data_IF_776257095494
#
_entry.id   IF_776257095494
#
_cell.length_a   1.000
_cell.length_b   1.000
_cell.length_c   1.000
_cell.angle_alpha   90.00
_cell.angle_beta   90.00
_cell.angle_gamma   90.00
#
_symmetry.space_group_name_H-M   'P 1'
#
loop_
_entity.id
_entity.type
_entity.pdbx_description
1 polymer ?
#
# COMPACT_ATOMS: atom_id res chain seq x y z
N UNK A 1 -23.75 -20.90 24.66
CA UNK A 1 -22.77 -21.82 23.80
C UNK A 1 -23.20 -23.35 23.62
N UNK A 2 -24.57 -23.76 23.91
CA UNK A 2 -25.09 -24.83 23.29
C UNK A 2 -25.39 -24.89 21.80
N UNK A 3 -25.79 -23.88 21.63
CA UNK A 3 -26.72 -24.42 19.82
C UNK A 3 -25.50 -24.10 18.72
N UNK A 4 -23.99 -23.50 18.98
CA UNK A 4 -23.46 -23.59 17.65
C UNK A 4 -22.06 -24.56 17.60
N UNK A 5 -22.12 -26.02 18.63
CA UNK A 5 -20.81 -27.00 18.53
C UNK A 5 -20.71 -27.67 17.16
N UNK A 6 -21.59 -27.54 16.30
CA UNK A 6 -21.38 -28.00 15.26
C UNK A 6 -20.75 -26.91 14.10
N UNK A 7 -20.66 -25.65 14.40
CA UNK A 7 -19.37 -24.69 13.61
C UNK A 7 -18.28 -24.85 14.10
N UNK A 8 -17.99 -25.10 15.02
CA UNK A 8 -16.87 -25.07 16.06
C UNK A 8 -15.90 -26.91 16.08
N UNK A 9 -14.10 -26.12 15.73
CA UNK A 9 -13.65 -27.36 15.97
C UNK A 9 -12.91 -26.38 17.13
N UNK A 10 -12.32 -27.81 18.41
CA UNK A 10 -11.26 -27.00 19.14
C UNK A 10 -10.16 -27.84 18.90
N UNK A 11 -9.02 -26.95 19.02
CA UNK A 11 -7.19 -27.67 19.65
C UNK A 11 -7.02 -26.75 20.58
N UNK A 12 -6.72 -27.33 21.56
CA UNK A 12 -6.67 -27.58 22.96
C UNK A 12 -7.27 -26.04 23.09
N UNK A 13 -7.30 -25.49 24.09
CA UNK A 13 -8.01 -23.90 24.22
C UNK A 13 -8.79 -22.97 23.31
N UNK A 14 -8.39 -23.18 22.31
CA UNK A 14 -8.72 -22.28 21.09
C UNK A 14 -9.32 -22.74 20.08
N UNK A 15 -11.00 -22.27 20.23
CA UNK A 15 -11.87 -22.65 19.11
C UNK A 15 -11.77 -22.09 17.78
N UNK A 16 -11.57 -22.95 16.76
CA UNK A 16 -11.37 -22.25 15.10
C UNK A 16 -12.95 -22.48 14.56
N UNK A 17 -13.20 -21.93 13.78
CA UNK A 17 -14.16 -22.63 12.63
C UNK A 17 -13.93 -23.43 12.19
N UNK A 18 -14.96 -24.76 12.06
CA UNK A 18 -14.76 -26.18 11.40
C UNK A 18 -14.37 -25.67 9.83
N UNK A 19 -13.78 -26.57 9.41
CA UNK A 19 -13.47 -26.62 8.29
C UNK A 19 -12.59 -25.84 7.79
N UNK A 20 -11.53 -24.97 8.57
CA UNK A 20 -11.11 -23.45 8.57
C UNK A 20 -9.62 -23.67 9.46
N UNK A 21 -8.89 -22.30 9.41
CA UNK A 21 -7.66 -22.20 10.07
C UNK A 21 -8.11 -20.90 10.70
N UNK A 22 -9.60 -20.64 10.78
CA UNK A 22 -9.40 -19.36 11.61
C UNK A 22 -10.40 -19.42 12.94
N UNK A 23 -9.31 -18.49 13.48
CA UNK A 23 -10.01 -18.63 15.02
C UNK A 23 -11.13 -18.05 14.94
N UNK A 24 -11.94 -18.72 16.38
CA UNK A 24 -13.55 -18.00 16.06
C UNK A 24 -13.58 -17.29 18.27
N UNK A 25 -14.17 -16.07 17.33
CA UNK A 25 -14.25 -14.97 18.52
C UNK A 25 -15.66 -15.18 19.43
N UNK A 26 -15.41 -15.17 20.51
CA UNK A 26 -16.44 -15.16 21.24
C UNK A 26 -17.44 -14.08 21.05
N UNK A 27 -18.52 -14.09 21.27
CA UNK A 27 -19.33 -12.55 21.61
C UNK A 27 -19.00 -11.63 22.82
N UNK A 28 -17.80 -11.32 22.77
CA UNK A 28 -17.25 -10.95 24.01
C UNK A 28 -16.79 -9.39 23.64
N UNK A 29 -17.27 -8.44 23.64
CA UNK A 29 -17.44 -6.90 23.30
C UNK A 29 -15.85 -6.52 23.03
N UNK A 30 -15.15 -7.34 24.39
CA UNK A 30 -13.67 -6.16 24.25
C UNK A 30 -12.94 -6.67 23.48
N UNK A 31 -12.82 -7.99 23.25
CA UNK A 31 -11.80 -9.12 22.51
C UNK A 31 -12.18 -8.53 21.01
N UNK A 32 -13.46 -8.47 20.48
CA UNK A 32 -14.10 -7.88 19.35
C UNK A 32 -13.14 -6.82 18.96
N UNK A 33 -13.58 -5.39 19.82
CA UNK A 33 -12.99 -4.42 19.81
C UNK A 33 -11.85 -4.34 19.93
N UNK A 34 -10.28 -4.81 20.44
CA UNK A 34 -9.23 -5.06 20.34
C UNK A 34 -9.05 -5.53 18.90
N UNK A 35 -9.55 -6.16 18.16
CA UNK A 35 -9.49 -6.95 17.38
C UNK A 35 -9.45 -6.17 16.14
N UNK A 36 -10.87 -5.11 16.28
CA UNK A 36 -11.06 -4.14 15.12
C UNK A 36 -9.91 -2.73 15.18
N UNK A 37 -9.64 -2.77 16.29
CA UNK A 37 -8.90 -1.42 16.53
C UNK A 37 -7.18 -2.33 16.16
N UNK A 38 -7.02 -3.01 16.20
CA UNK A 38 -5.08 -3.75 15.44
C UNK A 38 -5.69 -3.82 14.28
N UNK A 39 -6.56 -3.94 13.44
CA UNK A 39 -6.53 -4.17 11.71
C UNK A 39 -7.32 -2.90 11.04
N UNK A 40 -7.50 -1.35 12.11
CA UNK A 40 -7.97 -0.34 11.61
C UNK A 40 -7.56 0.67 12.18
N UNK A 41 -7.34 0.62 13.54
CA UNK A 41 -6.68 2.41 14.27
C UNK A 41 -5.10 2.49 14.48
N UNK A 42 -4.56 1.33 14.35
CA UNK A 42 -2.78 1.05 14.60
C UNK A 42 -2.19 1.64 13.37
N UNK A 43 -1.62 2.27 13.10
CA UNK A 43 -0.57 2.54 12.08
C UNK A 43 -0.04 2.09 11.21
N UNK A 44 0.22 0.87 11.41
CA UNK A 44 0.13 -0.18 10.21
C UNK A 44 -0.50 -0.60 9.68
N UNK A 45 -1.91 -0.27 10.63
CA UNK A 45 -3.25 -0.75 9.36
C UNK A 45 -3.86 0.12 8.55
N UNK A 46 -3.66 1.77 8.66
CA UNK A 46 -3.27 2.51 7.77
C UNK A 46 -4.99 2.75 7.35
N UNK A 47 -5.78 2.76 8.43
CA UNK A 47 -7.19 3.27 8.19
C UNK A 47 -7.86 3.00 6.57
N UNK A 48 -7.71 1.74 6.53
CA UNK A 48 -8.25 1.46 5.14
C UNK A 48 -9.62 1.15 5.15
N UNK A 49 -10.54 1.01 4.35
CA UNK A 49 -11.87 0.42 3.86
C UNK A 49 -12.46 -0.31 4.80
N UNK A 50 -13.73 -0.81 5.31
CA UNK A 50 -14.33 -1.92 5.96
C UNK A 50 -13.94 -2.79 4.82
N UNK A 51 -14.00 -3.23 3.48
CA UNK A 51 -13.76 -4.51 2.91
C UNK A 51 -12.51 -4.74 3.29
N UNK A 52 -11.09 -3.88 3.01
CA UNK A 52 -10.12 -4.18 3.20
C UNK A 52 -9.26 -4.51 4.58
N UNK A 53 -9.83 -4.22 5.74
CA UNK A 53 -10.03 -4.23 7.46
C UNK A 53 -11.29 -5.42 7.51
N UNK A 54 -11.90 -5.84 6.54
CA UNK A 54 -12.77 -7.06 6.99
C UNK A 54 -11.92 -8.26 6.11
N UNK A 55 -11.12 -7.93 5.16
CA UNK A 55 -10.44 -9.04 4.66
C UNK A 55 -8.93 -9.29 5.21
N UNK A 56 -8.52 -8.46 5.73
CA UNK A 56 -7.13 -8.63 7.10
C UNK A 56 -7.81 -9.57 8.07
N UNK A 57 -8.94 -8.93 8.69
CA UNK A 57 -9.47 -9.87 9.72
C UNK A 57 -9.49 -11.35 9.71
N UNK A 58 -10.55 -11.23 8.36
CA UNK A 58 -10.59 -13.04 7.63
C UNK A 58 -9.63 -13.56 7.56
N UNK A 59 -8.32 -13.59 7.50
CA UNK A 59 -7.57 -14.33 7.56
C UNK A 59 -7.07 -15.32 8.29
N UNK A 60 -7.54 -14.55 9.91
CA UNK A 60 -7.32 -15.04 11.08
C UNK A 60 -8.01 -15.73 11.73
N UNK A 61 -9.03 -14.56 11.83
CA UNK A 61 -10.36 -14.63 12.43
C UNK A 61 -11.90 -15.06 11.82
N UNK A 62 -13.06 -15.22 12.97
CA UNK A 62 -14.16 -15.42 12.47
C UNK A 62 -15.42 -15.40 13.64
N UNK A 63 -15.94 -14.45 13.24
CA UNK A 63 -17.43 -14.82 14.02
C UNK A 63 -18.63 -14.20 12.93
N UNK A 64 -19.72 -14.54 13.65
CA UNK A 64 -21.00 -14.38 13.37
C UNK A 64 -21.06 -12.67 13.31
N UNK A 65 -21.88 -12.35 11.91
CA UNK A 65 -21.67 -10.96 11.69
C UNK A 65 -20.45 -9.83 11.27
N UNK A 66 -19.49 -10.81 11.42
CA UNK A 66 -18.46 -9.54 11.83
C UNK A 66 -18.58 -8.75 10.46
N UNK A 67 -18.67 -8.88 9.41
CA UNK A 67 -18.85 -8.00 8.32
C UNK A 67 -19.67 -6.35 8.69
N UNK A 68 -20.51 -6.80 9.67
CA UNK A 68 -21.63 -5.81 9.82
C UNK A 68 -20.71 -4.86 11.16
N UNK A 69 -19.94 -5.71 12.25
CA UNK A 69 -19.14 -5.38 12.90
C UNK A 69 -18.25 -4.17 12.06
N UNK A 70 -17.44 -4.68 11.24
CA UNK A 70 -16.41 -4.19 10.93
C UNK A 70 -17.26 -3.01 10.02
N UNK A 71 -18.06 -3.39 9.61
CA UNK A 71 -18.59 -1.72 8.83
C UNK A 71 -18.78 -0.93 9.47
N UNK A 72 -19.50 -0.62 11.11
CA UNK A 72 -20.00 -0.39 11.60
C UNK A 72 -18.85 0.55 12.70
N UNK A 73 -17.69 -0.13 12.90
CA UNK A 73 -16.98 0.45 13.02
C UNK A 73 -16.11 1.19 12.30
N UNK A 74 -15.45 0.86 11.05
CA UNK A 74 -14.60 1.86 10.25
C UNK A 74 -15.75 2.93 9.93
N UNK A 75 -16.89 2.92 9.72
CA UNK A 75 -17.70 4.13 9.89
C UNK A 75 -18.18 5.11 10.46
N UNK A 76 -17.88 4.82 12.04
CA UNK A 76 -17.87 5.17 13.22
C UNK A 76 -16.15 6.18 13.15
N UNK A 77 -15.39 5.77 12.87
CA UNK A 77 -13.88 6.47 12.67
C UNK A 77 -14.21 7.51 12.33
N UNK A 78 -13.38 8.71 13.03
CA UNK A 78 -13.52 10.38 13.25
C UNK A 78 -12.08 10.22 12.29
N UNK A 79 -11.15 9.70 12.00
CA UNK A 79 -10.34 9.85 11.02
C UNK A 79 -10.39 9.49 10.08
N UNK A 80 -11.07 8.67 9.76
CA UNK A 80 -12.02 8.61 8.09
C UNK A 80 -13.17 8.97 7.73
N UNK A 81 -13.80 9.67 8.44
CA UNK A 81 -14.58 10.70 8.27
C UNK A 81 -14.70 11.73 7.90
N UNK A 82 -12.87 12.17 8.76
CA UNK A 82 -12.56 13.88 8.21
C UNK A 82 -12.13 13.57 7.08
N UNK A 83 -11.77 12.55 6.09
CA UNK A 83 -10.36 12.28 5.36
C UNK A 83 -11.87 12.10 4.08
N UNK A 84 -13.24 11.97 4.46
CA UNK A 84 -13.26 11.29 2.74
C UNK A 84 -14.28 12.61 2.10
N UNK A 85 -13.01 12.64 0.95
CA UNK A 85 -13.62 13.63 -0.35
C UNK A 85 -14.54 12.96 -1.25
N UNK A 86 -15.73 14.06 -1.65
CA UNK A 86 -16.47 13.24 -3.06
C UNK A 86 -15.73 12.56 -4.17
N UNK A 87 -15.77 11.45 -4.12
CA UNK A 87 -15.14 10.48 -5.08
C UNK A 87 -16.01 11.08 -6.03
N UNK A 88 -15.83 11.76 -7.73
CA UNK A 88 -16.03 11.67 -8.70
C UNK A 88 -15.47 10.62 -9.91
N UNK A 89 -16.42 9.35 -10.53
CA UNK A 89 -15.57 8.01 -10.98
C UNK A 89 -15.01 8.93 -12.59
N UNK A 90 -13.92 8.88 -12.68
CA UNK A 90 -13.49 9.37 -14.01
C UNK A 90 -12.79 7.79 -14.81
N UNK A 91 -14.48 7.45 -15.33
CA UNK A 91 -14.63 6.20 -15.98
C UNK A 91 -13.37 6.20 -17.71
N UNK A 92 -12.60 5.60 -17.79
CA UNK A 92 -12.23 5.46 -19.13
C UNK A 92 -11.89 4.26 -19.51
N UNK A 93 -11.92 3.54 -20.56
CA UNK A 93 -11.23 2.05 -20.97
C UNK A 93 -9.97 2.30 -21.10
N UNK A 94 -9.06 1.51 -19.54
CA UNK A 94 -7.76 1.30 -19.85
C UNK A 94 -7.26 0.04 -20.36
N UNK A 95 -6.70 0.31 -21.89
CA UNK A 95 -6.37 -0.75 -22.14
C UNK A 95 -4.95 -0.89 -21.19
N UNK A 96 -4.92 -2.68 -20.80
CA UNK A 96 -3.84 -3.26 -19.81
C UNK A 96 -2.36 -2.69 -20.59
N UNK A 97 -1.64 -2.43 -19.95
CA UNK A 97 -0.32 -2.48 -20.15
C UNK A 97 0.38 -4.19 -20.18
N UNK A 98 1.28 -4.59 -21.07
CA UNK A 98 1.21 -6.01 -20.43
C UNK A 98 1.54 -6.54 -19.42
N UNK A 99 0.89 -7.60 -18.32
CA UNK A 99 1.30 -7.29 -17.08
C UNK A 99 2.77 -8.35 -16.89
N UNK A 100 3.92 -8.05 -16.23
CA UNK A 100 4.84 -8.56 -16.47
C UNK A 100 4.83 -9.60 -15.67
N UNK A 101 6.06 -10.59 -16.01
CA UNK A 101 6.20 -12.10 -15.84
C UNK A 101 6.95 -12.39 -13.99
N UNK A 102 6.87 -11.14 -13.30
CA UNK A 102 7.84 -12.01 -12.54
C UNK A 102 7.96 -10.50 -11.44
N UNK A 103 7.97 -10.88 -9.71
CA UNK A 103 7.96 -9.51 -9.25
C UNK A 103 9.23 -8.68 -9.83
N UNK A 104 10.12 -7.05 -10.30
CA UNK A 104 10.54 -6.11 -10.30
C UNK A 104 10.68 -6.56 -11.33
N UNK A 105 10.31 -6.84 -12.30
CA UNK A 105 11.04 -6.80 -14.02
C UNK A 105 10.47 -5.31 -14.44
N UNK A 106 9.53 -4.96 -14.13
CA UNK A 106 8.94 -3.85 -14.34
C UNK A 106 8.40 -2.68 -13.21
N UNK A 107 8.77 -1.63 -13.23
CA UNK A 107 8.88 -0.69 -12.00
C UNK A 107 7.89 0.53 -12.58
N UNK A 108 7.56 1.17 -11.98
CA UNK A 108 7.04 2.86 -12.14
C UNK A 108 7.35 3.77 -10.91
N UNK A 109 8.33 4.86 -11.41
CA UNK A 109 8.50 6.23 -10.62
C UNK A 109 7.30 7.28 -10.74
N UNK A 110 7.03 7.83 -9.64
CA UNK A 110 6.42 9.32 -9.42
C UNK A 110 6.90 9.82 -8.85
N UNK A 111 6.79 11.09 -8.68
CA UNK A 111 7.43 12.22 -7.38
C UNK A 111 5.69 12.82 -6.67
N UNK A 112 5.49 12.40 -5.39
CA UNK A 112 4.22 12.87 -4.75
C UNK A 112 5.28 14.49 -3.99
N UNK A 113 4.81 15.44 -4.70
CA UNK A 113 5.52 17.24 -4.25
C UNK A 113 4.68 17.77 -3.99
N UNK A 114 5.41 18.94 -3.39
CA UNK A 114 4.41 19.95 -2.72
C UNK A 114 3.84 19.70 -1.20
N UNK A 115 4.09 18.72 -0.50
CA UNK A 115 4.46 18.31 0.67
C UNK A 115 5.07 20.02 1.65
N UNK A 116 4.30 19.89 2.88
CA UNK A 116 4.53 20.36 3.87
C UNK A 116 6.33 19.63 3.86
N UNK A 117 7.34 20.62 4.20
CA UNK A 117 8.39 20.39 4.38
C UNK A 117 8.38 19.96 6.33
N UNK A 118 9.13 18.96 6.20
CA UNK A 118 9.28 18.41 7.34
C UNK A 118 10.31 18.84 8.20
N UNK A 119 10.30 18.21 9.71
CA UNK A 119 11.85 18.71 10.58
C UNK A 119 12.64 18.26 10.10
N UNK A 120 13.27 16.95 9.62
CA UNK A 120 14.34 16.30 8.59
C UNK A 120 13.95 17.06 7.49
N UNK A 121 13.73 17.98 6.78
CA UNK A 121 14.28 18.64 5.72
C UNK A 121 13.23 18.53 4.51
N UNK A 122 11.98 17.53 4.59
CA UNK A 122 12.30 16.70 3.65
C UNK A 122 10.74 17.68 2.85
N UNK A 123 10.19 17.62 1.45
CA UNK A 123 8.83 18.01 0.43
C UNK A 123 8.45 17.02 -0.66
N UNK A 124 9.29 16.08 -0.80
CA UNK A 124 9.11 15.34 -1.43
C UNK A 124 8.82 13.66 -1.37
N UNK A 125 7.98 12.49 -1.87
CA UNK A 125 8.05 11.53 -2.09
C UNK A 125 8.45 11.09 -3.17
N UNK A 126 9.49 10.47 -3.20
CA UNK A 126 9.81 9.37 -4.74
C UNK A 126 8.76 8.36 -4.56
N UNK A 127 8.30 7.92 -5.18
CA UNK A 127 7.33 6.77 -5.00
C UNK A 127 7.55 5.24 -6.49
N UNK A 128 8.36 4.64 -5.74
CA UNK A 128 9.06 3.18 -6.65
C UNK A 128 7.48 2.10 -6.74
N UNK A 129 7.26 2.05 -7.74
CA UNK A 129 5.60 0.14 -7.42
C UNK A 129 6.29 -0.84 -8.52
N UNK A 130 6.30 -1.65 -8.11
CA UNK A 130 6.50 -2.61 -9.15
C UNK A 130 5.01 -3.28 -9.65
N UNK A 131 5.14 -3.24 -10.77
CA UNK A 131 3.83 -3.49 -11.65
C UNK A 131 3.29 -4.83 -11.73
N UNK A 132 3.94 -5.84 -11.15
CA UNK A 132 3.51 -7.60 -10.80
C UNK A 132 2.70 -7.37 -9.57
N UNK A 133 3.47 -6.99 -8.68
CA UNK A 133 2.93 -7.26 -7.22
C UNK A 133 2.04 -6.30 -6.55
N UNK A 134 2.42 -5.26 -7.34
CA UNK A 134 2.03 -3.88 -7.25
C UNK A 134 2.72 -3.32 -5.67
N UNK A 135 4.02 -4.08 -5.21
CA UNK A 135 4.37 -3.44 -3.87
C UNK A 135 5.21 -2.03 -4.37
N UNK A 136 5.23 -1.36 -3.04
CA UNK A 136 5.66 -0.28 -3.12
C UNK A 136 6.40 0.75 -2.29
N UNK A 137 7.69 1.46 -2.47
CA UNK A 137 8.63 2.20 -1.73
C UNK A 137 8.19 3.41 -1.42
N UNK A 138 7.96 4.09 -0.61
CA UNK A 138 7.85 5.67 -0.16
C UNK A 138 9.38 6.11 0.54
N UNK A 139 9.77 6.94 -0.49
CA UNK A 139 11.11 7.13 0.15
C UNK A 139 11.07 8.84 -0.30
N UNK A 140 11.43 9.38 1.16
CA UNK A 140 11.63 10.93 1.70
C UNK A 140 12.53 11.09 0.56
N UNK A 141 11.99 12.54 0.08
CA UNK A 141 13.40 13.18 -0.68
C UNK A 141 13.07 14.73 -1.04
N UNK A 142 13.45 15.66 -1.72
CA UNK A 142 13.28 16.87 -2.32
C UNK A 142 13.07 17.03 -3.55
N UNK A 143 11.85 18.11 -3.56
CA UNK A 143 11.36 18.76 -4.93
C UNK A 143 12.47 18.78 -5.76
N UNK A 144 13.37 19.69 -5.14
CA UNK A 144 14.32 20.20 -5.33
C UNK A 144 15.50 19.44 -5.89
N UNK A 145 15.47 17.81 -5.45
CA UNK A 145 16.54 16.60 -5.51
C UNK A 145 17.32 16.70 -7.08
N UNK A 146 18.58 16.97 -6.60
CA UNK A 146 18.93 16.15 -7.93
C UNK A 146 19.04 15.07 -9.12
N UNK A 147 19.25 15.27 -10.21
CA UNK A 147 19.07 13.49 -10.69
C UNK A 147 20.28 12.54 -10.31
N UNK A 148 21.27 13.09 -10.07
CA UNK A 148 22.31 11.99 -8.99
C UNK A 148 21.80 11.59 -7.44
N UNK A 149 21.03 12.36 -7.06
CA UNK A 149 20.41 12.14 -5.67
C UNK A 149 19.03 10.84 -5.94
N UNK A 150 18.54 11.40 -6.81
CA UNK A 150 17.43 10.39 -7.11
C UNK A 150 18.09 9.02 -7.60
N UNK A 151 19.14 9.00 -8.23
CA UNK A 151 19.82 7.84 -8.76
C UNK A 151 20.19 7.07 -7.33
N UNK A 152 20.74 7.84 -6.59
CA UNK A 152 21.11 7.22 -5.38
C UNK A 152 19.96 6.65 -4.69
N UNK A 153 19.54 7.08 -4.45
CA UNK A 153 17.99 6.45 -3.05
C UNK A 153 16.67 5.32 -4.49
N UNK A 154 17.39 5.28 -5.70
CA UNK A 154 17.10 4.58 -6.65
C UNK A 154 17.83 3.42 -6.45
N UNK A 155 19.15 3.22 -6.31
CA UNK A 155 20.30 2.46 -6.06
C UNK A 155 20.10 1.38 -4.95
N UNK A 156 19.75 2.48 -3.72
CA UNK A 156 20.14 2.29 -2.40
C UNK A 156 18.54 1.27 -1.89
N UNK A 157 17.37 1.86 -2.37
CA UNK A 157 16.11 1.18 -2.09
C UNK A 157 15.59 0.17 -2.90
N UNK A 158 16.06 0.53 -4.15
CA UNK A 158 15.18 -0.48 -5.12
C UNK A 158 16.29 -1.86 -5.80
N UNK A 159 17.66 -0.91 -6.23
CA UNK A 159 18.61 -2.03 -6.50
C UNK A 159 19.10 -3.41 -5.62
N UNK A 160 19.25 -2.61 -4.72
CA UNK A 160 20.44 -3.16 -3.49
C UNK A 160 19.14 -4.65 -2.83
N UNK A 161 17.74 -4.11 -2.92
CA UNK A 161 16.69 -5.16 -2.69
C UNK A 161 16.42 -6.07 -3.89
N UNK A 162 16.09 -5.41 -4.48
CA UNK A 162 15.06 -6.26 -5.68
C UNK A 162 16.05 -6.48 -6.59
N UNK A 163 17.09 -6.13 -6.77
CA UNK A 163 17.89 -5.76 -8.21
C UNK A 163 17.15 -5.02 -9.24
N UNK A 164 18.22 -4.60 -10.70
CA UNK A 164 17.90 -4.16 -11.82
C UNK A 164 16.97 -4.82 -12.27
N UNK A 165 15.52 -3.49 -12.65
CA UNK A 165 14.33 -3.86 -13.69
C UNK A 165 14.64 -3.77 -14.72
N UNK A 166 13.77 -4.62 -15.51
CA UNK A 166 13.59 -4.66 -17.32
C UNK A 166 13.61 -3.59 -17.85
N UNK A 167 12.64 -2.58 -17.41
CA UNK A 167 11.87 -1.65 -17.48
C UNK A 167 11.32 -1.00 -16.73
N UNK A 168 11.65 0.50 -16.97
CA UNK A 168 11.46 1.97 -15.49
C UNK A 168 10.46 2.45 -16.46
N UNK A 169 8.98 2.73 -15.48
CA UNK A 169 8.31 3.33 -16.26
C UNK A 169 8.46 4.48 -15.81
N UNK A 170 8.23 6.21 -16.14
CA UNK A 170 7.85 7.41 -15.51
C UNK A 170 7.01 8.36 -16.04
N UNK A 171 6.99 9.37 -15.56
CA UNK A 171 6.54 10.34 -16.29
C UNK A 171 7.66 11.03 -16.85
N UNK A 172 7.46 12.42 -17.61
CA UNK A 172 8.63 13.65 -18.32
C UNK A 172 8.75 14.49 -16.75
N UNK A 173 9.12 13.99 -15.50
CA UNK A 173 9.77 14.84 -14.50
C UNK A 173 11.35 14.68 -15.57
N UNK A 174 11.75 16.12 -15.10
CA UNK A 174 13.21 16.44 -15.92
C UNK A 174 14.37 15.66 -15.03
N UNK A 175 14.26 15.43 -14.16
CA UNK A 175 15.37 13.47 -13.53
C UNK A 175 15.26 12.99 -14.20
N UNK A 176 14.09 12.37 -14.53
CA UNK A 176 14.02 11.06 -15.14
C UNK A 176 14.46 10.74 -16.98
N UNK A 177 13.87 12.41 -17.73
CA UNK A 177 14.55 12.38 -18.89
C UNK A 177 15.88 13.16 -18.89
N UNK A 178 16.49 13.36 -17.77
CA UNK A 178 18.00 14.12 -18.11
C UNK A 178 18.76 12.89 -18.53
N UNK A 179 19.53 13.78 -19.42
CA UNK A 179 21.08 12.55 -20.15
C UNK A 179 21.53 11.46 -19.10
N UNK A 180 22.05 12.19 -17.67
CA UNK A 180 22.71 11.04 -17.16
C UNK A 180 21.56 10.44 -16.44
N UNK A 181 20.42 10.03 -16.33
CA UNK A 181 19.44 9.15 -16.19
C UNK A 181 19.50 8.14 -17.02
N UNK A 182 19.14 8.66 -18.23
CA UNK A 182 19.34 7.88 -19.52
C UNK A 182 20.50 7.23 -19.85
N UNK A 183 21.56 7.74 -19.29
CA UNK A 183 22.88 6.58 -19.38
C UNK A 183 22.91 5.69 -18.79
N UNK A 184 22.33 6.15 -17.04
CA UNK A 184 23.01 5.27 -16.08
C UNK A 184 21.68 3.96 -16.52
N UNK A 185 20.62 4.11 -17.14
CA UNK A 185 19.60 3.36 -17.36
C UNK A 185 20.18 2.84 -18.64
N UNK A 186 20.74 2.47 -19.38
CA UNK A 186 21.42 2.31 -20.23
C UNK A 186 22.64 0.97 -19.84
N UNK A 187 23.31 1.88 -19.24
CA UNK A 187 24.52 0.76 -18.39
C UNK A 187 23.83 -0.20 -17.87
N UNK A 188 22.71 -0.11 -17.09
CA UNK A 188 22.34 -0.77 -16.32
C UNK A 188 21.33 -2.27 -17.36
N UNK A 189 21.09 -1.54 -18.46
CA UNK A 189 20.30 -2.59 -19.23
C UNK A 189 18.86 -2.25 -19.09
N UNK A 190 18.70 -1.17 -18.13
CA UNK A 190 17.25 -0.97 -18.21
C UNK A 190 16.32 0.20 -19.14
N UNK A 191 15.17 -0.53 -19.91
CA UNK A 191 14.68 -0.01 -21.01
C UNK A 191 13.80 1.53 -20.47
N UNK A 192 13.64 2.46 -20.76
CA UNK A 192 12.69 3.67 -20.18
C UNK A 192 12.24 3.32 -21.24
N UNK A 193 10.28 3.66 -20.48
CA UNK A 193 9.02 3.43 -20.98
C UNK A 193 8.15 4.78 -20.47
N UNK A 194 8.39 6.07 -21.04
CA UNK A 194 7.80 7.12 -20.59
C UNK A 194 6.58 6.95 -20.85
N UNK A 195 5.61 7.54 -19.68
CA UNK A 195 4.50 8.08 -19.69
C UNK A 195 4.33 9.22 -20.83
N UNK A 196 3.27 9.15 -22.02
CA UNK A 196 3.32 9.77 -22.69
C UNK A 196 1.39 10.78 -22.15
N UNK A 197 1.86 12.00 -22.20
CA UNK A 197 0.37 12.78 -21.59
C UNK A 197 -0.91 12.44 -22.24
N UNK A 198 -0.50 11.55 -23.15
CA UNK A 198 -2.13 10.75 -23.79
C UNK A 198 -1.89 9.10 -23.46
N UNK A 199 -0.99 8.44 -21.95
CA UNK A 199 -1.44 7.57 -21.76
C UNK A 199 -2.33 7.56 -20.26
N UNK A 200 -3.79 7.84 -20.38
CA UNK A 200 -4.00 7.78 -19.27
C UNK A 200 -4.38 6.81 -18.10
N UNK A 201 -3.57 5.58 -18.81
CA UNK A 201 -3.66 4.12 -17.77
C UNK A 201 -2.28 4.26 -16.88
N UNK A 202 -1.30 4.58 -17.30
CA UNK A 202 0.00 5.11 -16.55
C UNK A 202 -0.46 6.45 -15.31
N UNK A 203 -0.61 7.00 -16.17
CA UNK A 203 -1.14 8.55 -15.07
C UNK A 203 -2.28 8.02 -13.89
N UNK A 204 -3.70 7.09 -14.49
CA UNK A 204 -4.65 7.01 -13.89
C UNK A 204 -3.75 5.76 -12.76
N UNK A 205 -3.13 4.75 -12.76
CA UNK A 205 -2.55 4.08 -12.01
C UNK A 205 -1.29 4.40 -10.89
N UNK A 206 -1.17 6.09 -11.35
CA UNK A 206 -0.14 6.49 -10.04
C UNK A 206 -1.25 7.40 -9.77
N UNK A 207 -2.27 8.03 -10.21
CA UNK A 207 -3.08 9.17 -9.63
C UNK A 207 -3.61 8.32 -8.25
N UNK A 208 -3.77 6.91 -8.76
CA UNK A 208 -4.42 6.41 -7.78
C UNK A 208 -4.15 5.62 -6.30
N UNK A 209 -2.75 6.00 -6.82
CA UNK A 209 -1.29 5.17 -5.96
C UNK A 209 -1.24 6.12 -5.12
N UNK A 210 -1.04 7.83 -5.99
CA UNK A 210 -0.77 8.87 -5.49
C UNK A 210 -1.66 9.59 -3.96
N UNK A 211 -2.71 8.92 -4.50
CA UNK A 211 -4.44 9.26 -3.64
C UNK A 211 -4.34 8.18 -2.55
N UNK A 212 -3.46 7.31 -2.95
CA UNK A 212 -3.73 5.99 -1.32
C UNK A 212 -2.88 6.93 -0.95
N UNK A 213 -1.58 6.63 -1.27
CA UNK A 213 -0.58 7.62 -0.55
C UNK A 213 -0.38 8.78 0.01
N UNK A 214 -1.65 9.47 -0.25
CA UNK A 214 -1.90 10.95 0.19
C UNK A 214 -2.68 10.49 1.50
N UNK A 215 -3.74 9.78 1.22
CA UNK A 215 -4.78 9.36 2.12
C UNK A 215 -3.80 8.51 3.81
N UNK A 216 -3.10 8.03 3.41
CA UNK A 216 -2.07 6.98 4.49
C UNK A 216 -1.27 8.24 5.13
N UNK A 217 -0.71 9.19 4.58
CA UNK A 217 -0.21 10.10 5.34
C UNK A 217 -1.14 11.33 6.03
N UNK A 218 -2.06 11.18 5.41
CA UNK A 218 -3.40 12.80 6.69
C UNK A 218 -3.80 11.14 7.41
N UNK A 219 -3.80 10.04 7.59
CA UNK A 219 -4.08 9.51 8.64
C UNK A 219 -3.18 9.31 9.67
N UNK A 220 -2.13 8.97 9.19
CA UNK A 220 -0.94 8.62 9.81
C UNK A 220 -0.41 10.02 11.02
N UNK A 221 0.11 11.55 9.94
CA UNK A 221 0.29 12.90 10.70
C UNK A 221 -0.98 13.35 11.21
N UNK A 222 -2.37 13.06 11.52
CA UNK A 222 -3.53 13.63 12.03
C UNK A 222 -2.96 14.69 13.32
N UNK A 223 -2.10 14.25 13.81
CA UNK A 223 -1.32 15.64 15.01
C UNK A 223 -0.44 16.45 14.80
N UNK A 224 0.40 16.25 13.83
CA UNK A 224 1.73 16.85 13.57
C UNK A 224 2.07 16.33 11.95
N UNK A 225 2.00 16.84 10.84
CA UNK A 225 2.23 17.01 9.28
C UNK A 225 3.86 16.76 9.20
N UNK A 226 4.21 17.74 9.94
CA UNK A 226 5.86 17.81 9.65
C UNK A 226 6.56 16.48 9.88
N UNK A 227 6.19 15.31 10.69
CA UNK A 227 6.61 13.72 10.70
C UNK A 227 6.17 13.22 10.21
N UNK A 228 5.71 13.64 8.73
CA UNK A 228 5.17 12.51 7.95
C UNK A 228 6.25 11.49 6.83
N UNK A 229 7.56 12.20 7.13
CA UNK A 229 8.54 11.25 6.26
C UNK A 229 8.72 10.28 7.65
N UNK A 230 8.71 9.99 8.83
CA UNK A 230 9.34 9.33 9.97
C UNK A 230 7.91 8.52 10.30
N UNK A 231 6.94 8.89 9.32
CA UNK A 231 5.85 7.97 9.51
C UNK A 231 6.07 6.45 7.57
N UNK A 232 6.72 7.08 7.03
CA UNK A 232 6.77 6.31 5.70
C UNK A 232 6.81 4.99 5.84
N UNK A 233 7.83 4.50 6.31
CA UNK A 233 8.27 2.85 6.75
C UNK A 233 6.99 2.10 7.12
N UNK A 234 6.59 2.68 8.11
CA UNK A 234 5.26 2.01 8.52
C UNK A 234 3.94 2.03 7.64
N UNK A 235 3.95 3.30 7.10
CA UNK A 235 2.74 3.24 5.83
C UNK A 235 2.58 2.67 5.02
N UNK A 236 4.38 2.09 4.12
CA UNK A 236 4.81 1.63 3.41
C UNK A 236 4.25 -0.40 3.08
N UNK A 237 4.89 -0.38 5.09
CA UNK A 237 4.14 -1.49 5.17
C UNK A 237 2.71 -1.60 5.33
N UNK A 238 1.99 -1.42 5.83
CA UNK A 238 0.83 -1.02 6.02
C UNK A 238 0.02 -0.97 4.31
N UNK A 239 0.28 -0.33 3.49
CA UNK A 239 0.55 -0.41 2.16
C UNK A 239 0.18 -2.07 1.41
N UNK A 240 1.71 -2.27 1.33
CA UNK A 240 2.48 -3.52 0.79
C UNK A 240 1.31 -4.52 1.95
N UNK A 241 1.41 -4.85 2.54
CA UNK A 241 0.33 -5.65 3.69
C UNK A 241 -1.24 -5.40 3.48
N UNK A 242 -1.71 -5.01 2.55
CA UNK A 242 -3.16 -4.60 2.36
C UNK A 242 -3.43 -5.22 0.78
N UNK A 243 -4.64 -5.74 1.28
CA UNK A 243 -5.09 -6.61 -0.23
C UNK A 243 -5.60 -5.54 -1.49
N UNK A 244 -4.85 -5.58 -2.60
CA UNK A 244 -5.36 -4.76 -3.81
C UNK A 244 -6.27 -5.74 -4.46
N UNK A 245 -7.48 -4.14 -5.47
CA UNK A 245 -8.55 -5.39 -6.13
C UNK A 245 -8.22 -5.90 -7.08
N UNK A 246 -6.79 -5.24 -7.73
CA UNK A 246 -5.80 -5.28 -9.02
C UNK A 246 -5.67 -7.30 -8.99
N UNK A 247 -5.35 -7.52 -8.01
CA UNK A 247 -4.68 -8.52 -7.65
C UNK A 247 -5.21 -9.89 -7.06
N UNK A 248 -5.60 -9.18 -6.19
CA UNK A 248 -7.19 -10.37 -5.18
C UNK A 248 -5.92 -10.45 -3.82
N UNK A 249 -4.88 -9.68 -4.07
CA UNK A 249 -3.39 -10.56 -2.81
C UNK A 249 -2.42 -9.54 -2.07
N UNK A 250 -1.99 -9.46 -0.93
CA UNK A 250 -1.01 -8.46 -1.01
C UNK A 250 -0.04 -8.42 -1.52
N UNK A 251 0.79 -6.97 -1.97
CA UNK A 251 1.83 -7.10 -2.70
C UNK A 251 3.25 -7.58 -2.24
N UNK A 252 3.15 -7.77 -0.67
CA UNK A 252 3.58 -8.47 0.33
C UNK A 252 4.03 -9.89 -0.27
N UNK A 253 2.76 -10.39 0.09
CA UNK A 253 2.27 -11.73 -0.42
C UNK A 253 3.17 -12.52 -1.90
N UNK A 254 2.66 -11.73 -2.88
CA UNK A 254 2.90 -11.86 -4.40
C UNK A 254 4.47 -11.67 -4.48
N UNK A 255 5.07 -10.57 -3.48
CA UNK A 255 6.44 -10.54 -3.60
C UNK A 255 7.59 -11.56 -2.85
N UNK A 256 7.24 -12.00 -1.80
CA UNK A 256 7.73 -13.07 -1.11
C UNK A 256 7.53 -14.47 -1.03
N UNK A 257 5.87 -14.38 -1.47
CA UNK A 257 5.21 -16.08 -1.50
C UNK A 257 4.92 -16.63 -0.06
N UNK A 258 5.09 -15.41 0.59
CA UNK A 258 4.08 -15.22 2.10
C UNK A 258 3.83 -13.99 3.20
N UNK A 259 3.07 -14.13 3.85
CA UNK A 259 2.41 -12.72 4.38
C UNK A 259 3.32 -12.39 5.79
N UNK A 260 3.39 -11.02 6.02
CA UNK A 260 4.51 -10.96 7.13
C UNK A 260 3.61 -11.29 8.59
N UNK A 261 4.35 -11.43 9.38
CA UNK A 261 4.26 -11.36 10.94
C UNK A 261 3.77 -10.05 11.12
N UNK A 262 2.64 -9.70 11.72
CA UNK A 262 1.47 -8.53 12.22
C UNK A 262 1.19 -9.24 13.67
N UNK A 263 1.88 -8.72 14.63
CA UNK A 263 1.30 -9.35 16.21
C UNK A 263 -0.07 -9.63 16.35
#
# INVERSE_FOLDING_TARGET
LAEKRHLLQWDSDIAYRKGSTKMWVPNYPPLRQLILEEYHDVLYAGHFSSNKTLTGIAKHYYWPHMADDVQRFVTSCDTCQRMKSSKQKKTGLLQPLPVPEQPWQVVSLDFITALPTTTSDHDAILVVIDKFSKMGHFIPTHTTARTEETAQLFVRYIISQHGIPNTLISDRDPKFTSKFWKELMSLLGTKLAMSSAYHPQTDGQNEHLNQTVEQLLHAACKDDISKWDLHLPVLEFAYNNTTHAATGQTPFFLCYGHHPLTP
#
